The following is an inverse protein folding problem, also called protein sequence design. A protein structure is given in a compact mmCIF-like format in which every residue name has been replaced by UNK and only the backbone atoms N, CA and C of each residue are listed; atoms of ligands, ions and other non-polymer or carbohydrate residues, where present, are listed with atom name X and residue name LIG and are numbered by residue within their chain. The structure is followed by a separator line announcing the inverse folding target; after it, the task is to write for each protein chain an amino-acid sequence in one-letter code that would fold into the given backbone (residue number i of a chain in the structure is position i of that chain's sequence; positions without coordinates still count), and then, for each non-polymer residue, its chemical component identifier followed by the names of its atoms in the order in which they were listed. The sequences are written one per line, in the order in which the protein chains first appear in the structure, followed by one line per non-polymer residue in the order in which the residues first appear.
data_IF_050784452734
#
_entry.id   IF_050784452734
#
_cell.length_a   1.000
_cell.length_b   1.000
_cell.length_c   1.000
_cell.angle_alpha   90.00
_cell.angle_beta   90.00
_cell.angle_gamma   90.00
#
_symmetry.space_group_name_H-M   'P 1'
#
loop_
_entity.id
_entity.type
_entity.pdbx_description
1 polymer ?
#
# COMPACT_ATOMS: atom_id res chain seq x y z
N UNK A 1 15.23 -2.11 10.76
CA UNK A 1 14.87 -0.67 9.70
C UNK A 1 16.20 0.21 10.30
N UNK A 2 16.12 0.50 11.82
CA UNK A 2 16.83 1.53 12.14
C UNK A 2 18.20 1.15 12.42
N UNK A 3 18.44 0.01 12.50
CA UNK A 3 19.82 -0.44 12.59
C UNK A 3 20.14 -1.33 11.35
N UNK A 4 20.05 -0.73 10.15
CA UNK A 4 20.10 -1.04 9.07
C UNK A 4 19.76 -2.99 8.24
N UNK A 5 19.54 -4.00 9.30
CA UNK A 5 19.63 -5.04 9.34
C UNK A 5 18.38 -5.62 8.40
N UNK A 6 17.23 -4.72 7.69
CA UNK A 6 15.95 -4.79 6.96
C UNK A 6 15.91 -4.06 6.19
N UNK A 7 15.82 -3.89 4.77
CA UNK A 7 15.43 -2.50 3.73
C UNK A 7 13.50 -2.53 3.99
N UNK A 8 13.14 -1.60 4.03
CA UNK A 8 11.87 -1.00 3.69
C UNK A 8 11.79 -0.47 2.23
N UNK A 9 10.24 -0.26 1.87
CA UNK A 9 9.97 0.68 0.72
C UNK A 9 8.65 0.89 0.80
N UNK A 10 8.37 2.19 0.43
CA UNK A 10 7.17 2.67 0.43
C UNK A 10 6.24 2.72 -0.88
N UNK A 11 5.24 1.87 -1.55
CA UNK A 11 3.69 1.72 -1.61
C UNK A 11 3.46 2.20 -2.06
N UNK A 12 3.01 3.47 -2.65
CA UNK A 12 2.02 5.04 -2.74
C UNK A 12 1.94 4.97 -4.10
N UNK A 13 2.74 5.15 -5.17
CA UNK A 13 2.33 5.57 -6.34
C UNK A 13 2.30 4.14 -7.19
N UNK A 14 1.04 4.58 -8.33
CA UNK A 14 0.07 3.39 -9.40
C UNK A 14 0.29 4.06 -10.61
N UNK A 15 0.19 3.25 -11.29
CA UNK A 15 0.64 3.03 -12.86
C UNK A 15 -0.39 4.30 -13.63
N UNK A 16 -1.96 4.48 -12.66
CA UNK A 16 -2.31 5.97 -13.43
C UNK A 16 -2.37 7.04 -12.07
N UNK A 17 -1.42 6.84 -11.19
CA UNK A 17 -2.00 7.69 -9.68
C UNK A 17 -0.51 8.14 -9.56
N UNK A 18 0.16 9.03 -9.59
CA UNK A 18 1.74 9.50 -9.46
C UNK A 18 1.16 10.85 -7.88
N UNK A 19 0.88 11.96 -8.76
CA UNK A 19 0.81 13.29 -7.95
C UNK A 19 -0.55 13.35 -7.14
N UNK A 20 -1.69 12.55 -7.55
CA UNK A 20 -2.90 12.31 -6.97
C UNK A 20 -3.09 10.96 -6.49
N UNK A 21 -2.63 10.95 -4.99
CA UNK A 21 -2.46 9.33 -4.86
C UNK A 21 -3.72 9.27 -3.99
N UNK A 22 -4.79 10.55 -4.02
CA UNK A 22 -5.92 10.37 -3.40
C UNK A 22 -7.21 9.40 -4.27
N UNK A 23 -7.01 9.30 -5.80
CA UNK A 23 -7.43 8.77 -6.77
C UNK A 23 -7.17 7.07 -7.04
N UNK A 24 -5.85 6.87 -6.42
CA UNK A 24 -5.88 5.28 -6.00
C UNK A 24 -6.68 3.95 -6.12
N UNK A 25 -6.17 2.84 -6.98
CA UNK A 25 -7.24 1.84 -7.25
C UNK A 25 -7.13 0.78 -6.22
N UNK A 26 -5.51 0.86 -5.34
CA UNK A 26 -5.56 -0.39 -4.57
C UNK A 26 -6.21 -0.39 -3.43
N UNK A 27 -6.85 -1.49 -2.81
CA UNK A 27 -7.96 -1.92 -2.17
C UNK A 27 -7.67 -2.22 -0.36
N UNK A 28 -8.17 -2.57 0.39
CA UNK A 28 -7.52 -3.12 1.27
C UNK A 28 -9.20 -3.61 1.88
N UNK A 29 -9.38 -4.84 1.66
CA UNK A 29 -10.93 -5.41 2.02
C UNK A 29 -10.75 -6.56 3.36
N UNK A 30 -11.28 -5.66 4.76
CA UNK A 30 -11.59 -6.16 5.75
C UNK A 30 -12.62 -7.78 5.52
N UNK A 31 -11.61 -9.04 5.59
CA UNK A 31 -12.05 -10.05 5.90
C UNK A 31 -12.79 -10.55 7.30
N UNK A 32 -14.17 -10.34 8.11
CA UNK A 32 -14.46 -11.04 9.03
C UNK A 32 -14.41 -12.90 9.79
N UNK A 33 -14.39 -13.35 8.46
CA UNK A 33 -13.77 -14.73 9.00
C UNK A 33 -12.53 -14.58 9.91
N UNK A 34 -11.39 -14.40 8.84
CA UNK A 34 -10.14 -14.49 8.66
C UNK A 34 -9.69 -13.59 9.74
N UNK A 35 -10.19 -12.14 9.86
CA UNK A 35 -9.82 -11.30 10.68
C UNK A 35 -8.59 -10.66 10.19
N UNK A 36 -8.24 -10.42 8.24
CA UNK A 36 -7.15 -9.87 8.00
C UNK A 36 -7.93 -9.00 7.04
N UNK A 37 -6.83 -8.42 6.33
CA UNK A 37 -7.12 -7.46 4.96
C UNK A 37 -6.84 -8.25 3.71
N UNK A 38 -7.65 -8.24 3.05
CA UNK A 38 -7.03 -8.75 1.23
C UNK A 38 -6.78 -7.78 0.81
N UNK A 39 -5.50 -7.64 0.37
CA UNK A 39 -5.02 -6.26 -0.43
C UNK A 39 -4.72 -6.74 -1.76
N UNK A 40 -5.43 -5.87 -2.87
CA UNK A 40 -5.44 -6.17 -4.17
C UNK A 40 -5.07 -4.88 -4.83
N UNK A 41 -4.25 -4.89 -5.91
CA UNK A 41 -4.01 -3.45 -6.63
C UNK A 41 -2.28 -3.83 -7.32
N UNK A 42 -1.78 -2.62 -7.69
CA UNK A 42 -0.72 -2.74 -8.72
C UNK A 42 -0.11 -1.31 -8.25
N UNK A 43 0.83 -1.16 -7.66
CA UNK A 43 2.18 -0.07 -7.38
C UNK A 43 3.36 -0.21 -8.16
N UNK A 44 3.53 0.75 -8.19
CA UNK A 44 4.98 1.17 -9.56
C UNK A 44 5.69 2.21 -9.02
N UNK A 45 6.98 1.95 -9.64
CA UNK A 45 8.28 2.86 -9.53
C UNK A 45 8.73 3.20 -8.29
N UNK A 46 7.98 1.59 -6.94
CA UNK A 46 8.98 1.71 -5.96
C UNK A 46 10.17 1.18 -5.30
N UNK A 47 10.92 2.52 -4.89
CA UNK A 47 12.18 1.94 -4.75
C UNK A 47 12.15 1.04 -3.91
N UNK A 48 13.64 0.65 -4.01
CA UNK A 48 13.98 -0.66 -3.30
C UNK A 48 13.11 -2.19 -2.99
N UNK A 49 11.99 -2.17 -3.91
CA UNK A 49 10.85 -3.36 -3.84
C UNK A 49 11.65 -4.30 -3.88
N UNK A 50 12.28 -4.49 -5.22
CA UNK A 50 12.93 -6.31 -5.20
C UNK A 50 13.66 -6.54 -3.91
N UNK A 51 14.28 -5.65 -3.07
CA UNK A 51 15.32 -6.08 -2.28
C UNK A 51 14.54 -5.58 -1.10
N UNK A 52 13.38 -5.29 -1.06
CA UNK A 52 12.65 -4.89 0.52
C UNK A 52 12.25 -6.47 1.00
N UNK A 53 12.32 -6.34 2.87
CA UNK A 53 11.70 -7.45 3.62
C UNK A 53 10.32 -6.77 4.26
N UNK A 54 10.18 -5.12 3.91
CA UNK A 54 8.94 -4.78 4.35
C UNK A 54 8.46 -3.97 3.71
N UNK A 55 7.32 -3.51 2.90
CA UNK A 55 6.62 -2.80 2.42
C UNK A 55 5.74 -2.26 3.08
N UNK A 56 5.39 -1.04 2.97
CA UNK A 56 4.20 0.03 3.85
C UNK A 56 3.94 0.48 2.37
N UNK A 57 2.76 -0.24 2.26
CA UNK A 57 1.53 0.47 1.28
C UNK A 57 0.09 0.74 1.77
N UNK A 58 -0.10 1.98 0.63
CA UNK A 58 -1.26 2.63 0.88
C UNK A 58 -2.42 1.94 0.10
N UNK A 59 -4.05 1.84 0.57
CA UNK A 59 -4.66 1.37 -0.41
C UNK A 59 -5.56 2.05 0.31
N UNK A 60 -6.88 2.25 -0.41
CA UNK A 60 -8.47 2.52 -0.15
C UNK A 60 -9.08 1.15 0.69
N UNK A 61 -9.75 1.51 1.59
CA UNK A 61 -10.62 0.77 2.84
C UNK A 61 -12.05 1.25 2.98
N UNK A 62 -13.18 0.29 2.45
CA UNK A 62 -14.25 0.80 2.69
C UNK A 62 -14.97 1.27 4.15
N UNK A 63 -13.75 0.36 4.97
CA UNK A 63 -14.14 0.83 6.58
C UNK A 63 -13.18 2.15 6.91
N UNK A 64 -12.76 2.87 6.24
CA UNK A 64 -12.14 4.39 6.02
C UNK A 64 -13.11 4.95 5.08
N UNK A 65 -14.18 4.72 4.67
CA UNK A 65 -15.12 5.21 3.80
C UNK A 65 -14.44 5.95 2.24
N UNK A 66 -13.48 4.65 1.68
CA UNK A 66 -12.51 5.12 1.11
C UNK A 66 -11.83 6.16 0.53
N UNK A 67 -11.86 6.82 1.57
CA UNK A 67 -10.79 7.64 1.79
C UNK A 67 -9.45 7.44 1.99
N UNK A 68 -8.49 8.49 1.28
CA UNK A 68 -7.12 8.27 1.69
C UNK A 68 -6.89 9.77 2.83
N UNK A 69 -7.00 9.34 3.55
CA UNK A 69 -6.10 10.39 4.58
C UNK A 69 -4.63 10.68 4.85
N UNK A 70 -4.38 11.62 4.54
CA UNK A 70 -2.58 12.07 4.65
C UNK A 70 -2.01 12.71 5.57
#
# INVERSE_FOLDING_TARGET
LAAGEKIGCFGLTEPNHGSNPAGMETKAIWDENSKVYKLSGTKTWISNSPVADIAIVWARSNRHNNDIKV
#
